data_IF_920871817725
#
_entry.id   IF_920871817725
#
_cell.length_a   1.000
_cell.length_b   1.000
_cell.length_c   1.000
_cell.angle_alpha   90.00
_cell.angle_beta   90.00
_cell.angle_gamma   90.00
#
_symmetry.space_group_name_H-M   'P 1'
#
loop_
_entity.id
_entity.type
_entity.pdbx_description
1 polymer ?
#
# COMPACT_ATOMS: atom_id res chain seq x y z
N UNK A 1 22.18 -11.96 2.87
CA UNK A 1 20.86 -11.40 3.11
C UNK A 1 20.82 -11.77 1.78
N UNK A 2 19.88 -12.48 1.02
CA UNK A 2 19.44 -12.53 -0.46
C UNK A 2 18.33 -12.30 -0.07
N UNK A 3 18.12 -10.88 -0.87
CA UNK A 3 16.79 -9.99 -1.11
C UNK A 3 16.42 -10.59 -2.22
N UNK A 4 16.16 -11.37 -3.01
CA UNK A 4 15.67 -11.18 -4.05
C UNK A 4 14.44 -12.26 -3.87
N UNK A 5 14.20 -13.11 -2.63
CA UNK A 5 13.10 -14.38 -2.31
C UNK A 5 12.47 -13.72 -1.64
N UNK A 6 11.70 -12.56 -1.55
CA UNK A 6 10.53 -12.41 -0.60
C UNK A 6 9.70 -12.19 -1.06
N UNK A 7 9.69 -12.90 -2.20
CA UNK A 7 7.97 -13.17 -3.13
C UNK A 7 6.96 -13.71 -2.24
N UNK A 8 5.84 -12.87 -2.24
CA UNK A 8 4.44 -13.58 -1.60
C UNK A 8 4.61 -15.12 -1.89
N UNK A 9 4.20 -16.00 -1.31
CA UNK A 9 4.09 -17.24 -1.14
C UNK A 9 2.92 -17.04 -2.58
N UNK A 10 3.21 -18.46 -3.52
CA UNK A 10 2.10 -18.37 -4.33
C UNK A 10 0.24 -18.52 -3.84
N UNK A 11 0.05 -17.49 -4.17
CA UNK A 11 -1.39 -17.43 -4.25
C UNK A 11 -1.69 -16.26 -3.05
N UNK A 12 -0.68 -15.73 -2.50
CA UNK A 12 -0.68 -14.55 -1.41
C UNK A 12 -0.70 -13.05 -2.32
N UNK A 13 -1.86 -11.96 -1.76
CA UNK A 13 -2.03 -10.58 -2.03
C UNK A 13 -0.83 -10.37 -1.83
N UNK A 14 -0.01 -9.67 -2.82
CA UNK A 14 1.38 -8.57 -2.42
C UNK A 14 0.69 -7.37 -1.20
N UNK A 15 1.69 -7.16 -0.72
CA UNK A 15 1.06 -5.95 0.68
C UNK A 15 1.10 -4.81 -0.24
N UNK A 16 -0.15 -3.65 0.36
CA UNK A 16 -0.52 -2.50 -0.05
C UNK A 16 -1.13 -2.20 -1.87
N UNK A 17 -1.61 -3.64 -2.54
CA UNK A 17 -2.17 -4.06 -3.92
C UNK A 17 -3.57 -4.42 -3.36
N UNK A 18 -4.67 -3.84 -4.15
CA UNK A 18 -6.13 -4.58 -3.78
C UNK A 18 -7.11 -3.55 -3.15
N UNK A 19 -8.06 -3.95 -2.81
CA UNK A 19 -9.15 -2.69 -2.46
C UNK A 19 -8.64 -1.94 -0.97
N UNK A 20 -9.81 -0.67 -0.86
CA UNK A 20 -9.44 0.07 0.37
C UNK A 20 -9.15 -0.75 1.54
N UNK A 21 -10.32 -1.55 1.44
CA UNK A 21 -10.50 -2.18 3.48
C UNK A 21 -8.94 -3.75 3.09
N UNK A 22 -8.62 -4.33 2.08
CA UNK A 22 -6.97 -4.95 2.09
C UNK A 22 -6.20 -3.66 2.37
N UNK A 23 -6.10 -2.84 1.65
CA UNK A 23 -5.10 -1.88 1.90
C UNK A 23 -5.04 -1.05 3.43
N UNK A 24 -6.02 -0.70 4.19
CA UNK A 24 -5.82 -0.52 5.45
C UNK A 24 -5.70 -1.74 6.42
N UNK A 25 -6.08 -2.80 6.09
CA UNK A 25 -5.77 -4.01 6.83
C UNK A 25 -4.31 -4.33 6.50
N UNK A 26 -3.79 -4.40 5.56
CA UNK A 26 -1.77 -4.38 5.71
C UNK A 26 -1.44 -3.03 6.44
N UNK A 27 -1.84 -1.81 6.46
CA UNK A 27 -1.33 -1.00 7.48
C UNK A 27 -1.53 -0.70 8.71
N UNK A 28 -2.22 -1.44 9.05
CA UNK A 28 -2.25 -1.69 10.91
C UNK A 28 -2.17 -3.06 11.06
N UNK A 29 -1.53 -3.97 10.09
CA UNK A 29 -0.85 -5.19 10.47
C UNK A 29 0.64 -4.36 10.60
N UNK A 30 1.53 -3.12 9.81
CA UNK A 30 2.37 -3.16 10.08
C UNK A 30 2.43 -2.19 11.06
N UNK A 31 1.52 -0.90 11.59
CA UNK A 31 1.32 -0.79 12.64
C UNK A 31 1.20 -1.24 13.84
N UNK A 32 0.78 -2.59 14.08
CA UNK A 32 0.77 -3.43 14.90
C UNK A 32 2.15 -4.85 15.26
N UNK A 33 3.32 -4.43 14.03
CA UNK A 33 4.68 -4.72 14.56
C UNK A 33 5.23 -3.30 14.95
N UNK A 34 4.80 -2.43 15.31
CA UNK A 34 5.37 -1.24 15.45
C UNK A 34 6.16 0.00 14.61
N UNK A 35 5.80 -0.31 13.22
CA UNK A 35 5.62 0.87 12.54
C UNK A 35 5.11 2.27 12.70
N UNK A 36 5.49 3.17 12.67
CA UNK A 36 4.95 4.42 12.93
C UNK A 36 4.99 5.68 11.99
N UNK A 37 5.65 5.30 10.99
CA UNK A 37 5.57 6.49 9.63
C UNK A 37 5.97 5.27 8.27
N UNK A 38 4.75 5.47 7.38
CA UNK A 38 4.89 5.06 6.34
C UNK A 38 5.10 6.45 5.46
N UNK A 39 5.62 5.78 4.40
CA UNK A 39 6.11 6.02 2.89
C UNK A 39 5.46 5.69 1.93
N UNK A 40 4.38 6.08 1.28
CA UNK A 40 3.69 5.83 0.26
C UNK A 40 3.85 6.29 -1.50
N UNK A 41 4.76 5.39 -2.57
CA UNK A 41 4.85 5.94 -3.71
C UNK A 41 3.61 5.98 -4.42
N UNK A 42 3.10 6.81 -5.13
CA UNK A 42 2.13 6.88 -6.31
C UNK A 42 3.16 6.54 -7.59
N UNK A 43 4.24 6.86 -8.02
CA UNK A 43 4.65 7.37 -9.16
C UNK A 43 5.37 6.08 -9.98
N UNK A 44 5.44 5.41 -9.38
CA UNK A 44 5.70 3.75 -9.88
C UNK A 44 4.42 3.37 -10.55
N UNK A 45 3.56 3.92 -10.18
CA UNK A 45 1.86 3.46 -10.82
C UNK A 45 1.41 3.68 -12.37
N UNK A 46 1.77 4.87 -12.50
CA UNK A 46 1.61 5.80 -13.65
C UNK A 46 2.30 7.29 -13.85
N UNK A 47 2.54 7.39 -14.92
CA UNK A 47 3.80 8.59 -15.71
C UNK A 47 3.14 9.96 -15.86
N UNK A 48 1.41 9.86 -15.28
CA UNK A 48 0.22 10.63 -15.54
C UNK A 48 0.17 11.23 -14.51
N UNK A 49 0.33 12.68 -14.51
CA UNK A 49 0.32 13.28 -12.79
C UNK A 49 -1.38 13.64 -12.54
N UNK A 50 -2.55 13.44 -13.39
CA UNK A 50 -3.71 13.12 -13.30
C UNK A 50 -4.12 12.23 -12.41
N UNK A 51 -3.69 10.73 -13.18
CA UNK A 51 -3.72 9.54 -12.18
C UNK A 51 -3.28 9.64 -10.83
N UNK A 52 -1.63 10.01 -10.70
CA UNK A 52 -1.16 10.28 -9.46
C UNK A 52 -1.80 10.83 -8.63
N UNK A 53 -2.66 12.05 -9.05
CA UNK A 53 -2.81 12.95 -7.49
C UNK A 53 -4.56 12.42 -7.61
N UNK A 54 -5.26 11.45 -8.74
CA UNK A 54 -6.56 10.41 -8.26
C UNK A 54 -6.17 9.14 -7.42
N UNK A 55 -4.85 8.93 -7.32
CA UNK A 55 -4.59 7.79 -6.46
C UNK A 55 -4.26 8.40 -5.24
N UNK A 56 -3.50 9.51 -4.82
CA UNK A 56 -3.37 10.14 -3.47
C UNK A 56 -4.81 10.69 -2.74
N UNK A 57 -5.75 11.28 -3.78
CA UNK A 57 -6.78 11.47 -3.00
C UNK A 57 -7.93 10.48 -2.66
N UNK A 58 -7.67 9.05 -3.33
CA UNK A 58 -8.10 8.01 -3.12
C UNK A 58 -8.14 7.48 -1.81
N UNK A 59 -6.42 6.99 -1.63
CA UNK A 59 -5.78 7.04 -0.90
C UNK A 59 -6.39 7.94 0.29
N UNK A 60 -6.06 9.12 0.47
CA UNK A 60 -6.83 9.49 1.47
C UNK A 60 -7.90 9.69 1.79
N UNK A 61 -8.65 9.93 0.96
CA UNK A 61 -10.46 9.84 1.21
C UNK A 61 -10.77 8.34 1.44
N UNK A 62 -10.28 7.36 0.85
CA UNK A 62 -10.95 6.11 0.83
C UNK A 62 -9.81 5.19 2.45
N UNK A 63 -8.37 4.95 1.99
CA UNK A 63 -7.95 3.95 2.68
C UNK A 63 -7.34 4.88 4.19
N UNK A 64 -6.84 6.00 4.20
CA UNK A 64 -6.27 6.43 5.69
C UNK A 64 -7.92 6.13 6.45
N UNK A 65 -9.10 6.79 6.28
CA UNK A 65 -9.67 6.94 7.00
C UNK A 65 -10.63 5.42 7.78
N UNK A 66 -10.38 4.62 6.93
CA UNK A 66 -10.36 2.69 7.61
C UNK A 66 -9.05 2.49 8.25
N UNK A 67 -7.62 3.04 8.60
CA UNK A 67 -7.31 2.71 9.19
C UNK A 67 -7.56 2.71 10.19
#
# INVERSE_FOLDING_TARGET
MDLTDDRPAAGERPPFVGTADELAADIRQYEAMGVTHLIVDFLRTSNDLDTCLGKMENFATQVWPRV
#
